data_IF_572482028858
#
_entry.id   IF_572482028858
#
_cell.length_a   1.000
_cell.length_b   1.000
_cell.length_c   1.000
_cell.angle_alpha   90.00
_cell.angle_beta   90.00
_cell.angle_gamma   90.00
#
_symmetry.space_group_name_H-M   'P 1'
#
loop_
_entity.id
_entity.type
_entity.pdbx_description
1 polymer ?
#
# COMPACT_ATOMS: atom_id res chain seq x y z
N UNK A 1 -2.50 -2.64 43.77
CA UNK A 1 -2.75 -2.28 42.53
C UNK A 1 -3.02 -3.26 41.45
N UNK A 2 -4.83 -3.59 40.98
CA UNK A 2 -4.71 -4.66 39.98
C UNK A 2 -3.72 -4.42 38.88
N UNK A 3 -3.22 -5.71 38.66
CA UNK A 3 -2.85 -5.53 37.07
C UNK A 3 -3.76 -5.84 35.98
N UNK A 4 -4.32 -4.70 35.38
CA UNK A 4 -5.04 -4.96 34.05
C UNK A 4 -4.37 -6.07 32.94
N UNK A 5 -4.74 -7.07 33.08
CA UNK A 5 -3.87 -8.26 31.99
C UNK A 5 -4.72 -7.46 30.73
N UNK A 6 -3.97 -7.16 29.92
CA UNK A 6 -5.04 -7.05 28.55
C UNK A 6 -5.32 -8.52 27.95
N UNK A 7 -6.63 -8.09 27.85
CA UNK A 7 -7.51 -9.22 27.06
C UNK A 7 -6.75 -9.34 25.57
N UNK A 8 -6.27 -10.88 25.21
CA UNK A 8 -5.93 -11.44 24.23
C UNK A 8 -6.93 -10.48 22.95
N UNK A 9 -6.62 -9.84 22.10
CA UNK A 9 -7.47 -9.51 21.02
C UNK A 9 -7.42 -10.25 19.95
N UNK A 10 -8.93 -10.82 19.20
CA UNK A 10 -9.05 -11.78 18.49
C UNK A 10 -8.41 -11.15 16.93
N UNK A 11 -7.88 -12.37 15.76
CA UNK A 11 -7.53 -11.86 14.51
C UNK A 11 -8.70 -11.52 14.29
N UNK A 12 -8.88 -10.39 12.97
CA UNK A 12 -9.80 -9.66 12.63
C UNK A 12 -10.35 -10.33 11.30
N UNK A 13 -12.04 -10.83 11.65
CA UNK A 13 -12.78 -11.36 10.44
C UNK A 13 -13.68 -10.12 10.70
N UNK A 14 -13.98 -9.81 8.91
CA UNK A 14 -15.24 -9.07 8.42
C UNK A 14 -14.02 -7.19 8.56
N UNK A 15 -12.86 -7.28 8.25
CA UNK A 15 -12.33 -5.63 7.73
C UNK A 15 -13.21 -4.93 6.88
N UNK A 16 -13.69 -4.07 6.60
CA UNK A 16 -13.55 -3.52 5.41
C UNK A 16 -12.73 -2.18 4.89
N UNK A 17 -12.39 -2.54 3.49
CA UNK A 17 -11.60 -1.11 3.07
C UNK A 17 -11.93 -0.05 2.33
N UNK A 18 -11.94 0.85 3.72
CA UNK A 18 -11.97 2.49 3.21
C UNK A 18 -11.42 2.93 2.17
N UNK A 19 -10.08 3.15 1.99
CA UNK A 19 -9.12 3.59 0.68
C UNK A 19 -8.08 2.94 0.49
N UNK A 20 -7.85 2.47 -0.52
CA UNK A 20 -6.52 1.80 -1.17
C UNK A 20 -6.24 2.51 -2.74
N UNK A 21 -4.73 3.38 -2.31
CA UNK A 21 -4.45 3.73 -3.36
C UNK A 21 -2.60 4.06 -3.14
N UNK A 22 -2.06 3.95 -4.46
CA UNK A 22 -0.79 4.88 -4.10
C UNK A 22 -0.97 6.13 -4.34
N UNK A 23 0.35 6.83 -4.16
CA UNK A 23 0.93 8.39 -4.20
C UNK A 23 2.32 8.58 -4.40
N UNK A 24 2.78 10.10 -4.84
CA UNK A 24 4.31 10.52 -4.88
C UNK A 24 4.32 10.36 -3.70
N UNK A 25 3.89 11.48 -2.62
CA UNK A 25 4.21 12.14 -1.79
C UNK A 25 3.02 12.46 -0.60
N UNK A 26 3.33 12.53 0.58
CA UNK A 26 2.71 12.29 1.69
C UNK A 26 3.15 13.89 3.21
N UNK A 27 1.91 14.03 3.42
CA UNK A 27 2.54 15.37 4.54
C UNK A 27 1.31 15.30 5.35
N UNK A 28 1.66 15.34 6.83
CA UNK A 28 0.78 15.44 7.60
C UNK A 28 0.95 17.30 8.44
N UNK A 29 -0.09 17.21 8.62
CA UNK A 29 -0.05 18.71 9.44
C UNK A 29 0.02 18.53 10.92
N UNK A 30 0.62 19.86 12.04
CA UNK A 30 -0.06 20.21 13.02
C UNK A 30 -1.18 19.45 13.82
N UNK A 31 -1.94 19.42 13.30
CA UNK A 31 -2.83 18.84 13.93
C UNK A 31 -3.11 17.17 13.57
N UNK A 32 -2.51 16.73 12.90
CA UNK A 32 -2.76 15.26 12.32
C UNK A 32 -3.36 14.73 11.15
N UNK A 33 -3.84 15.66 10.35
CA UNK A 33 -4.60 15.86 9.03
C UNK A 33 -3.73 15.55 8.54
N UNK A 34 -3.68 14.46 7.40
CA UNK A 34 -2.82 13.45 5.94
C UNK A 34 -3.25 13.85 4.78
N UNK A 35 -2.42 14.57 4.06
CA UNK A 35 -2.41 15.10 2.76
C UNK A 35 -1.64 14.20 2.25
N UNK A 36 -2.32 13.27 1.04
CA UNK A 36 -1.86 12.95 -0.04
C UNK A 36 -1.38 13.65 -1.17
N UNK A 37 -0.62 13.41 -1.88
CA UNK A 37 -0.04 14.47 -3.46
C UNK A 37 0.32 13.48 -4.24
N UNK A 38 -0.39 13.74 -5.82
CA UNK A 38 -0.39 12.95 -7.12
C UNK A 38 -0.27 11.57 -6.64
N UNK A 39 -1.86 11.53 -6.67
CA UNK A 39 -2.45 10.13 -6.47
C UNK A 39 -2.17 9.68 -7.82
N UNK A 40 -1.72 8.37 -8.06
CA UNK A 40 -1.20 7.42 -8.97
C UNK A 40 -2.30 6.60 -9.20
N UNK A 41 -2.66 6.88 -10.57
CA UNK A 41 -3.95 5.87 -11.04
C UNK A 41 -2.48 4.76 -12.12
N UNK A 42 -1.91 5.43 -12.53
CA UNK A 42 -1.02 5.11 -13.78
C UNK A 42 -0.13 5.59 -14.02
N UNK A 43 1.60 5.01 -14.10
CA UNK A 43 3.09 5.23 -14.45
C UNK A 43 3.32 5.51 -15.89
N UNK A 44 4.15 6.09 -16.23
CA UNK A 44 4.44 6.25 -17.62
C UNK A 44 5.68 6.32 -17.42
N UNK A 45 6.62 5.79 -18.36
CA UNK A 45 8.30 5.79 -18.26
C UNK A 45 8.32 5.50 -19.96
N UNK A 46 9.52 6.48 -20.18
CA UNK A 46 10.12 5.99 -21.52
C UNK A 46 10.95 4.84 -21.91
N UNK A 47 11.80 4.43 -20.83
CA UNK A 47 12.56 3.25 -20.82
C UNK A 47 12.14 2.65 -19.59
N UNK A 48 12.66 1.36 -19.88
CA UNK A 48 12.76 0.25 -18.27
C UNK A 48 14.00 0.26 -18.43
N UNK A 49 14.61 -0.72 -16.85
CA UNK A 49 13.63 -0.50 -15.82
C UNK A 49 12.77 1.10 -15.63
N UNK A 50 12.50 1.19 -15.23
CA UNK A 50 11.81 2.78 -14.70
C UNK A 50 11.86 3.24 -13.42
N UNK A 51 12.57 4.14 -12.62
CA UNK A 51 12.37 4.49 -11.21
C UNK A 51 11.61 5.17 -10.78
N UNK A 52 10.97 5.26 -9.89
CA UNK A 52 9.76 5.82 -9.13
C UNK A 52 10.19 6.69 -7.41
N UNK A 53 11.49 7.79 -7.69
CA UNK A 53 12.50 8.01 -6.35
C UNK A 53 11.28 8.15 -5.07
N UNK A 54 10.07 8.32 -5.13
CA UNK A 54 9.19 8.40 -3.94
C UNK A 54 7.77 7.82 -4.54
N UNK A 55 7.67 6.79 -3.96
CA UNK A 55 6.16 5.84 -3.82
C UNK A 55 5.70 5.58 -2.80
N UNK A 56 4.28 6.02 -2.43
CA UNK A 56 3.36 5.26 -1.34
C UNK A 56 2.22 4.68 -1.63
N UNK A 57 2.13 3.60 -0.80
CA UNK A 57 0.89 3.27 -0.76
C UNK A 57 0.29 2.98 0.61
N UNK A 58 -1.17 3.39 0.45
CA UNK A 58 -2.13 3.86 2.03
C UNK A 58 -3.01 2.91 1.33
N UNK A 59 -3.65 2.06 2.60
CA UNK A 59 -4.71 1.28 2.97
C UNK A 59 -4.79 2.20 4.08
N UNK A 60 -6.64 2.00 4.61
CA UNK A 60 -7.27 2.49 5.27
C UNK A 60 -8.59 1.44 5.54
N UNK A 61 -8.26 0.51 6.83
CA UNK A 61 -9.61 -0.02 6.86
C UNK A 61 -10.32 0.00 7.99
N UNK A 62 -11.65 -0.12 8.37
CA UNK A 62 -12.60 -0.29 9.28
C UNK A 62 -13.36 -1.61 9.83
N UNK A 63 -13.86 -1.60 10.75
CA UNK A 63 -14.43 -2.69 11.68
C UNK A 63 -15.61 -1.87 12.17
N UNK A 64 -16.34 -3.13 12.42
CA UNK A 64 -17.19 -3.11 13.73
C UNK A 64 -17.03 -3.47 15.10
N UNK A 65 -16.12 -3.98 14.97
CA UNK A 65 -15.63 -5.08 16.39
C UNK A 65 -14.07 -4.61 16.89
N UNK A 66 -13.57 -4.50 17.94
CA UNK A 66 -11.98 -4.50 18.20
C UNK A 66 -11.28 -5.86 17.39
N UNK A 67 -9.82 -5.76 17.07
CA UNK A 67 -9.49 -6.69 16.97
C UNK A 67 -8.00 -6.59 16.53
N UNK A 68 -7.20 -8.08 15.67
CA UNK A 68 -6.21 -7.02 14.65
C UNK A 68 -5.59 -7.56 13.75
N UNK A 69 -4.63 -7.04 13.05
CA UNK A 69 -4.33 -8.01 11.72
C UNK A 69 -2.46 -8.35 12.05
N UNK A 70 -2.38 -9.20 12.22
CA UNK A 70 -0.97 -10.01 11.77
C UNK A 70 -0.22 -10.03 10.75
N UNK A 71 1.46 -10.23 10.87
CA UNK A 71 1.75 -10.43 9.62
C UNK A 71 1.83 -10.04 8.83
N UNK A 72 1.11 -8.58 8.89
CA UNK A 72 0.77 -7.72 7.75
C UNK A 72 1.98 -7.19 6.54
N UNK A 73 1.49 -7.46 5.19
CA UNK A 73 2.45 -7.10 4.51
C UNK A 73 1.95 -6.39 2.74
N UNK A 74 2.72 -5.43 2.81
CA UNK A 74 2.38 -4.57 0.84
C UNK A 74 3.72 -5.59 -0.27
N UNK A 75 3.02 -5.62 -1.08
CA UNK A 75 3.39 -6.34 -2.15
C UNK A 75 2.98 -6.14 -3.16
N UNK A 76 3.78 -5.66 -4.64
CA UNK A 76 4.01 -5.22 -5.45
C UNK A 76 4.36 -6.18 -6.43
N UNK A 77 3.44 -7.09 -7.10
CA UNK A 77 3.21 -8.02 -8.07
C UNK A 77 3.39 -7.77 -9.40
N UNK A 78 4.77 -8.12 -10.32
CA UNK A 78 4.42 -7.63 -11.44
C UNK A 78 3.04 -8.62 -12.25
N UNK A 79 2.77 -8.26 -13.82
CA UNK A 79 2.01 -9.48 -14.60
C UNK A 79 2.84 -10.68 -14.86
N UNK A 80 4.24 -10.68 -14.48
CA UNK A 80 4.70 -11.97 -14.44
C UNK A 80 5.68 -12.27 -13.64
N UNK A 81 6.36 -13.26 -12.99
CA UNK A 81 7.27 -13.42 -12.11
C UNK A 81 7.05 -13.44 -10.25
N UNK A 82 7.81 -13.39 -9.74
CA UNK A 82 7.97 -12.94 -8.15
C UNK A 82 7.69 -11.66 -7.85
N UNK A 83 7.16 -11.07 -6.51
CA UNK A 83 6.88 -9.54 -6.41
C UNK A 83 8.05 -8.72 -6.40
N UNK A 84 8.25 -7.29 -6.92
CA UNK A 84 9.23 -7.01 -6.78
C UNK A 84 9.16 -6.17 -5.19
N UNK A 85 8.31 -6.29 -4.67
CA UNK A 85 8.51 -5.60 -3.40
C UNK A 85 8.07 -6.63 -2.14
N UNK A 86 7.89 -7.37 -1.05
CA UNK A 86 6.95 -7.36 -0.08
C UNK A 86 7.80 -6.85 1.39
N UNK A 87 6.88 -5.69 1.71
CA UNK A 87 7.42 -5.10 2.98
C UNK A 87 6.70 -5.57 3.95
N UNK A 88 7.11 -6.09 4.82
CA UNK A 88 6.58 -6.25 6.16
C UNK A 88 5.97 -5.01 6.63
N UNK A 89 4.57 -4.96 7.61
CA UNK A 89 4.83 -3.63 8.16
C UNK A 89 4.06 -4.13 9.24
N UNK A 90 4.17 -3.30 10.67
CA UNK A 90 4.17 -3.53 11.73
C UNK A 90 1.86 -3.94 11.98
N UNK A 91 1.75 -5.32 12.71
CA UNK A 91 0.61 -5.30 13.09
C UNK A 91 -0.16 -4.21 13.25
N UNK A 92 -1.47 -4.29 13.05
CA UNK A 92 -2.76 -3.17 12.99
C UNK A 92 -3.55 -3.85 13.89
N UNK A 93 -4.03 -2.96 14.48
CA UNK A 93 -4.36 -2.89 15.86
C UNK A 93 -5.79 -2.39 15.92
N UNK A 94 -6.86 -2.67 15.89
CA UNK A 94 -8.77 -1.72 16.10
C UNK A 94 -8.84 -1.89 17.65
N UNK A 95 -9.18 -0.88 18.12
CA UNK A 95 -9.48 -0.59 19.31
C UNK A 95 -10.86 -0.01 19.91
N UNK A 96 -11.06 -0.38 20.88
CA UNK A 96 -12.70 0.15 20.82
C UNK A 96 -13.18 1.44 20.86
N UNK A 97 -11.78 2.40 20.83
CA UNK A 97 -11.99 3.98 20.84
C UNK A 97 -11.41 3.80 19.11
N UNK A 98 -10.63 3.31 18.48
CA UNK A 98 -10.37 3.35 17.26
C UNK A 98 -10.75 2.35 16.44
N UNK A 99 -11.83 2.20 15.64
CA UNK A 99 -12.28 1.08 14.50
C UNK A 99 -11.80 1.20 13.68
N UNK A 100 -10.43 2.25 13.48
CA UNK A 100 -10.01 2.80 12.01
C UNK A 100 -8.50 2.18 12.03
N UNK A 101 -7.97 1.71 11.14
CA UNK A 101 -6.51 1.32 11.19
C UNK A 101 -5.95 2.03 9.76
N UNK A 102 -4.76 2.20 9.82
CA UNK A 102 -4.30 2.90 8.24
C UNK A 102 -2.60 2.31 8.25
N UNK A 103 -2.43 1.86 7.15
CA UNK A 103 -1.07 1.60 6.61
C UNK A 103 -0.82 2.24 5.63
N UNK A 104 0.59 3.01 5.78
CA UNK A 104 1.05 3.75 5.06
C UNK A 104 2.45 3.62 4.56
N UNK A 105 2.67 2.64 3.58
CA UNK A 105 3.86 1.84 3.37
C UNK A 105 5.03 2.66 2.29
N UNK A 106 5.79 3.45 2.82
CA UNK A 106 7.10 4.24 1.74
C UNK A 106 7.67 3.01 1.02
N UNK A 107 8.06 3.26 -0.28
CA UNK A 107 8.61 2.48 -1.13
C UNK A 107 9.79 3.38 -1.77
N UNK A 108 11.09 4.03 -1.17
CA UNK A 108 11.66 4.85 -1.76
C UNK A 108 12.99 4.57 -2.85
N UNK A 109 12.74 4.68 -4.16
CA UNK A 109 13.76 4.11 -5.21
C UNK A 109 13.29 2.70 -5.84
N UNK A 110 12.28 2.87 -5.36
CA UNK A 110 11.37 1.59 -6.19
C UNK A 110 11.70 1.19 -7.95
N UNK A 111 11.71 0.30 -8.31
CA UNK A 111 12.34 0.41 -9.65
C UNK A 111 11.15 -0.77 -10.06
N UNK A 112 10.39 -0.31 -11.28
CA UNK A 112 9.35 -0.91 -12.45
C UNK A 112 10.66 -1.71 -13.83
N UNK A 113 10.43 -2.90 -13.28
CA UNK A 113 11.31 -3.93 -14.48
C UNK A 113 10.71 -3.63 -15.94
N UNK A 114 9.62 -3.68 -15.80
CA UNK A 114 9.01 -3.76 -17.42
C UNK A 114 7.55 -3.20 -17.44
N UNK A 115 6.69 -2.37 -18.41
CA UNK A 115 5.88 -1.91 -18.68
C UNK A 115 4.85 -3.23 -18.60
N UNK A 116 3.53 -2.92 -17.90
CA UNK A 116 2.62 -3.68 -18.00
C UNK A 116 1.30 -3.78 -16.94
N UNK A 117 0.21 -4.22 -16.30
CA UNK A 117 -0.41 -3.90 -15.05
C UNK A 117 0.35 -4.76 -13.55
N UNK A 118 0.56 -4.24 -12.54
CA UNK A 118 1.02 -4.23 -11.12
C UNK A 118 0.53 -4.77 -10.38
N UNK A 119 -0.20 -5.51 -9.35
CA UNK A 119 -0.89 -6.00 -8.34
C UNK A 119 -0.53 -5.30 -7.38
N UNK A 120 -0.50 -4.09 -6.68
CA UNK A 120 -0.47 -3.56 -5.58
C UNK A 120 -2.01 -4.06 -4.13
N UNK A 121 -1.09 -5.05 -3.27
CA UNK A 121 -2.09 -5.53 -2.56
C UNK A 121 -1.21 -5.76 -0.67
N UNK A 122 -2.47 -5.46 -0.11
CA UNK A 122 -1.93 -5.68 1.64
C UNK A 122 -2.56 -7.06 1.65
N UNK A 123 -1.78 -7.86 2.70
CA UNK A 123 -1.81 -9.05 3.15
C UNK A 123 -2.02 -9.33 4.74
N UNK A 124 -2.65 -10.09 5.13
CA UNK A 124 -2.99 -10.38 6.58
C UNK A 124 -2.45 -12.18 6.63
N UNK A 125 -1.32 -12.74 7.61
CA UNK A 125 -1.00 -13.99 7.59
C UNK A 125 -1.26 -14.60 6.15
N UNK A 126 -0.52 -14.26 4.87
CA UNK A 126 -0.38 -14.71 4.01
C UNK A 126 -1.75 -14.38 2.70
N UNK A 127 -2.77 -13.90 3.73
CA UNK A 127 -4.04 -14.08 2.87
C UNK A 127 -4.20 -12.53 2.22
N UNK A 128 -4.69 -12.32 0.88
CA UNK A 128 -5.13 -10.51 0.33
C UNK A 128 -6.31 -10.18 1.16
N UNK A 129 -6.18 -9.16 1.64
CA UNK A 129 -7.45 -8.20 2.42
C UNK A 129 -7.91 -6.96 1.26
N UNK A 130 -6.85 -6.49 0.42
CA UNK A 130 -6.94 -5.67 -0.43
C UNK A 130 -6.01 -5.83 -1.57
N UNK A 131 -6.53 -5.80 -2.46
CA UNK A 131 -5.68 -5.01 -3.53
C UNK A 131 -6.05 -4.60 -5.28
N UNK A 132 -5.34 -3.54 -5.65
CA UNK A 132 -6.01 -2.35 -6.68
C UNK A 132 -4.52 -3.14 -7.73
N UNK A 133 -4.98 -2.87 -8.83
CA UNK A 133 -4.54 -2.82 -10.02
C UNK A 133 -3.52 -1.28 -10.33
N UNK A 134 -2.26 -1.26 -10.71
CA UNK A 134 -1.41 -0.11 -11.11
C UNK A 134 -1.28 -0.12 -12.34
N UNK A 135 -1.43 0.76 -13.15
CA UNK A 135 -0.22 0.23 -14.97
C UNK A 135 0.04 0.87 -15.03
N UNK A 136 1.40 0.15 -15.44
CA UNK A 136 3.04 1.05 -15.90
C UNK A 136 3.13 1.47 -17.32
N UNK A 137 3.22 2.19 -18.26
CA UNK A 137 3.01 1.90 -19.38
C UNK A 137 4.54 2.55 -20.03
N UNK A 138 4.98 1.59 -21.57
CA UNK A 138 6.00 2.65 -21.72
C UNK A 138 5.31 3.37 -22.73
N UNK A 139 6.01 5.08 -22.75
CA UNK A 139 5.26 5.86 -24.29
C UNK A 139 6.41 6.30 -24.44
N UNK A 140 6.43 6.78 -26.05
CA UNK A 140 7.56 7.28 -26.67
C UNK A 140 6.93 8.89 -26.91
N UNK A 141 8.07 9.81 -26.53
CA UNK A 141 8.35 11.12 -27.01
C UNK A 141 8.03 11.25 -27.96
N UNK A 142 7.46 12.69 -28.20
CA UNK A 142 7.25 13.16 -29.88
C UNK A 142 8.49 13.34 -29.89
N UNK A 143 8.57 12.90 -31.43
CA UNK A 143 9.72 13.21 -32.28
C UNK A 143 11.37 12.15 -32.36
N UNK A 144 11.09 11.00 -31.70
CA UNK A 144 11.93 10.07 -31.46
C UNK A 144 11.82 8.87 -32.28
N UNK A 145 10.92 9.54 -33.72
CA UNK A 145 10.49 8.73 -34.70
C UNK A 145 11.80 8.05 -35.66
N UNK A 146 12.38 6.83 -35.53
CA UNK A 146 13.59 6.72 -36.55
C UNK A 146 15.41 7.01 -36.76
N UNK A 147 15.99 6.19 -36.27
CA UNK A 147 17.07 5.99 -37.05
C UNK A 147 17.36 4.60 -36.96
#
# INVERSE_FOLDING_TARGET
MEEITPEPIPVATGVAVQMAFACENISTDPAGRLSFQNVIDQLNAVTFPAATPSFFVIFSFIRSTPGFLMQCRVEIVPPVGDPIVSQALQEMAFHSDSLVARAICGLPGLMWPTPGEYIIRFTSMGNPIVAFPLKVNQIQLPGQSGR
#
